data_IF_808168436041
#
_entry.id   IF_808168436041
#
_cell.length_a   1.000
_cell.length_b   1.000
_cell.length_c   1.000
_cell.angle_alpha   90.00
_cell.angle_beta   90.00
_cell.angle_gamma   90.00
#
_symmetry.space_group_name_H-M   'P 1'
#
loop_
_entity.id
_entity.type
_entity.pdbx_description
1 polymer ?
#
# COMPACT_ATOMS: atom_id res chain seq x y z
N UNK A 1 8.99 21.06 13.36
CA UNK A 1 8.62 19.72 14.04
C UNK A 1 7.26 19.19 14.40
N UNK A 2 6.59 20.28 14.18
CA UNK A 2 4.96 19.60 14.12
C UNK A 2 4.24 19.16 13.47
N UNK A 3 4.80 19.48 12.20
CA UNK A 3 4.17 18.64 10.98
C UNK A 3 4.34 17.33 10.83
N UNK A 4 5.41 16.81 10.93
CA UNK A 4 5.84 15.45 10.67
C UNK A 4 5.55 14.49 11.84
N UNK A 5 5.08 15.46 12.89
CA UNK A 5 4.34 14.04 13.78
C UNK A 5 3.18 13.52 13.54
N UNK A 6 2.57 14.43 12.57
CA UNK A 6 1.03 13.64 11.96
C UNK A 6 1.03 12.78 10.87
N UNK A 7 2.11 12.58 10.10
CA UNK A 7 2.67 12.19 9.10
C UNK A 7 2.98 10.89 9.60
N UNK A 8 4.04 10.71 10.82
CA UNK A 8 4.11 9.33 11.65
C UNK A 8 2.95 8.61 12.39
N UNK A 9 2.13 9.38 12.43
CA UNK A 9 1.40 9.00 13.96
C UNK A 9 0.21 8.30 12.39
N UNK A 10 -0.15 8.97 11.55
CA UNK A 10 -0.89 8.93 10.16
C UNK A 10 -0.08 6.75 10.05
N UNK A 11 1.18 6.90 9.37
CA UNK A 11 1.29 5.70 9.54
C UNK A 11 1.40 4.41 10.06
N UNK A 12 1.28 5.00 11.09
CA UNK A 12 1.69 3.89 12.48
C UNK A 12 0.20 3.85 12.71
N UNK A 13 -0.92 4.48 12.60
CA UNK A 13 -2.04 4.13 12.63
C UNK A 13 -2.73 3.00 11.92
N UNK A 14 -2.04 3.69 10.52
CA UNK A 14 -2.30 2.92 9.24
C UNK A 14 -2.16 0.90 9.31
N UNK A 15 -0.77 1.21 9.69
CA UNK A 15 0.17 0.14 10.36
C UNK A 15 -0.53 -0.78 11.20
N UNK A 16 -1.29 -0.27 12.22
CA UNK A 16 -2.00 -0.91 12.95
C UNK A 16 -3.54 -1.85 12.94
N UNK A 17 -3.48 -0.69 12.11
CA UNK A 17 -5.09 -0.87 11.28
C UNK A 17 -5.01 -1.97 10.04
N UNK A 18 -4.16 -2.09 9.40
CA UNK A 18 -3.71 -3.10 8.64
C UNK A 18 -3.37 -4.32 9.52
N UNK A 19 -2.46 -4.34 10.40
CA UNK A 19 -2.36 -5.73 10.86
C UNK A 19 -3.00 -6.46 11.54
N UNK A 20 -4.16 -5.60 12.80
CA UNK A 20 -5.63 -6.07 12.89
C UNK A 20 -6.67 -6.74 11.98
N UNK A 21 -6.48 -6.31 10.40
CA UNK A 21 -7.21 -6.59 9.58
C UNK A 21 -6.61 -7.61 9.09
N UNK A 22 -5.41 -7.61 8.66
CA UNK A 22 -4.74 -9.20 7.91
C UNK A 22 -4.49 -10.42 9.15
N UNK A 23 -4.09 -10.10 10.58
CA UNK A 23 -3.65 -10.98 11.23
C UNK A 23 -4.98 -11.73 12.26
N UNK A 24 -6.51 -10.79 12.82
CA UNK A 24 -7.66 -11.21 13.52
C UNK A 24 -8.87 -11.02 12.57
N UNK A 25 -8.93 -9.84 12.02
CA UNK A 25 -10.37 -9.65 11.17
C UNK A 25 -10.13 -10.34 10.02
N UNK A 26 -9.50 -10.52 9.14
CA UNK A 26 -9.72 -11.15 7.57
C UNK A 26 -9.17 -11.89 7.86
N UNK A 27 -7.57 -13.03 8.01
CA UNK A 27 -7.05 -13.73 8.19
C UNK A 27 -7.23 -14.44 6.41
N UNK A 28 -6.67 -13.65 5.52
CA UNK A 28 -7.09 -14.00 4.35
C UNK A 28 -5.90 -15.10 3.95
N UNK A 29 -6.42 -16.35 3.52
CA UNK A 29 -5.89 -17.41 2.93
C UNK A 29 -5.63 -17.20 1.27
N UNK A 30 -4.83 -17.33 1.00
CA UNK A 30 -4.67 -16.96 -0.45
C UNK A 30 -4.34 -17.95 -1.53
N UNK A 31 -5.04 -18.17 -2.26
CA UNK A 31 -4.61 -19.25 -3.34
C UNK A 31 -3.71 -18.93 -4.59
N UNK A 32 -2.58 -19.13 -4.81
CA UNK A 32 -1.79 -18.60 -5.85
C UNK A 32 -1.81 -19.87 -7.06
N UNK A 33 -1.58 -19.58 -8.07
CA UNK A 33 -1.31 -18.57 -9.16
C UNK A 33 -2.87 -17.72 -9.24
N UNK A 34 -4.11 -18.86 -9.15
CA UNK A 34 -5.27 -18.24 -9.18
C UNK A 34 -5.41 -17.19 -8.01
N UNK A 35 -5.87 -15.83 -8.79
CA UNK A 35 -6.17 -14.29 -7.78
C UNK A 35 -7.22 -14.80 -6.47
N UNK A 36 -7.71 -16.07 -5.99
CA UNK A 36 -8.75 -16.06 -4.85
C UNK A 36 -8.12 -17.01 -3.41
N UNK A 37 -8.80 -17.21 -2.76
CA UNK A 37 -8.83 -17.30 -1.77
C UNK A 37 -10.40 -16.90 -1.04
N UNK A 38 -9.82 -17.61 0.29
CA UNK A 38 -11.07 -17.52 1.78
C UNK A 38 -10.07 -16.59 3.08
N UNK A 39 -11.50 -16.10 3.76
CA UNK A 39 -10.62 -15.21 4.88
C UNK A 39 -11.04 -16.41 6.15
N UNK A 40 -10.11 -16.60 7.18
CA UNK A 40 -10.30 -17.18 7.95
C UNK A 40 -10.50 -16.36 9.44
N UNK A 41 -10.86 -15.30 9.35
CA UNK A 41 -10.20 -14.37 10.63
C UNK A 41 -12.61 -13.90 11.01
N UNK A 42 -12.42 -13.15 12.32
CA UNK A 42 -13.49 -12.53 12.66
C UNK A 42 -14.79 -12.16 11.90
N UNK A 43 -14.33 -11.37 10.85
CA UNK A 43 -15.40 -11.07 9.73
C UNK A 43 -15.98 -11.61 9.56
N UNK A 44 -15.40 -13.18 9.09
CA UNK A 44 -16.25 -14.24 8.37
C UNK A 44 -17.05 -14.90 9.23
N UNK A 45 -16.80 -15.57 10.81
CA UNK A 45 -17.03 -16.34 11.04
C UNK A 45 -18.17 -15.73 11.81
N UNK A 46 -18.03 -14.66 12.88
CA UNK A 46 -18.74 -13.45 13.79
C UNK A 46 -20.24 -12.79 12.83
N UNK A 47 -19.52 -11.92 11.77
CA UNK A 47 -19.96 -10.85 11.40
C UNK A 47 -21.02 -11.38 10.08
N UNK A 48 -20.69 -12.37 8.99
CA UNK A 48 -20.72 -12.89 7.81
C UNK A 48 -20.32 -11.86 7.02
N UNK A 49 -18.86 -11.13 7.01
CA UNK A 49 -18.57 -9.86 6.19
C UNK A 49 -18.75 -10.35 4.77
N UNK A 50 -19.12 -10.22 3.46
CA UNK A 50 -18.85 -10.87 2.81
C UNK A 50 -17.75 -10.41 1.81
N UNK A 51 -16.71 -11.80 1.17
CA UNK A 51 -15.58 -12.13 1.23
C UNK A 51 -14.60 -11.03 0.41
N UNK A 52 -15.72 -10.33 -0.65
CA UNK A 52 -15.51 -9.16 -1.46
C UNK A 52 -14.75 -8.06 -1.00
N UNK A 53 -15.66 -7.85 0.31
CA UNK A 53 -15.96 -6.74 1.12
C UNK A 53 -14.44 -6.30 1.84
N UNK A 54 -14.54 -7.74 2.48
CA UNK A 54 -12.93 -7.88 3.10
C UNK A 54 -11.66 -8.05 2.20
N UNK A 55 -11.53 -8.37 0.85
CA UNK A 55 -10.50 -7.98 0.11
C UNK A 55 -10.21 -6.79 -0.43
N UNK A 56 -11.57 -6.37 -0.59
CA UNK A 56 -11.47 -4.71 -0.88
C UNK A 56 -10.86 -3.91 0.46
N UNK A 57 -11.25 -3.54 1.81
CA UNK A 57 -10.54 -3.27 2.59
C UNK A 57 -9.44 -3.21 2.65
N UNK A 58 -8.87 -4.92 3.00
CA UNK A 58 -7.68 -5.67 3.16
C UNK A 58 -6.97 -4.72 2.00
N UNK A 59 -7.12 -4.95 1.16
CA UNK A 59 -6.13 -4.13 -0.32
C UNK A 59 -6.09 -2.77 -0.17
N UNK A 60 -7.02 -2.04 -0.03
CA UNK A 60 -7.08 -0.43 0.20
C UNK A 60 -6.20 -0.44 1.64
N UNK A 61 -6.18 -0.64 2.27
CA UNK A 61 -5.58 -0.28 3.82
C UNK A 61 -3.89 -0.87 3.30
N UNK A 62 -3.75 -1.97 2.56
CA UNK A 62 -2.17 -2.06 2.75
C UNK A 62 -1.59 -0.98 1.45
N UNK A 63 -2.03 -0.76 0.60
CA UNK A 63 -1.71 0.89 -0.43
C UNK A 63 -1.69 2.35 0.47
N UNK A 64 -2.83 2.49 1.38
CA UNK A 64 -3.27 3.46 2.06
C UNK A 64 -1.64 3.41 3.18
N UNK A 65 -1.07 2.68 3.95
CA UNK A 65 0.19 2.30 4.15
C UNK A 65 1.26 2.51 3.74
N UNK A 66 1.77 1.92 2.27
CA UNK A 66 2.44 2.40 1.54
C UNK A 66 2.40 4.28 1.57
N UNK A 67 1.01 4.59 0.67
CA UNK A 67 0.83 6.37 0.91
C UNK A 67 1.47 6.75 1.88
N UNK A 68 1.46 6.02 3.54
CA UNK A 68 1.87 7.00 4.55
C UNK A 68 2.88 6.98 4.39
N UNK A 69 3.75 5.98 3.84
CA UNK A 69 5.56 5.94 3.58
C UNK A 69 5.81 7.45 3.02
N UNK A 70 4.78 7.29 1.08
CA UNK A 70 5.48 7.97 0.28
C UNK A 70 5.08 9.58 1.30
N UNK A 71 4.19 9.72 1.74
CA UNK A 71 4.01 10.69 2.37
C UNK A 71 5.17 11.46 3.43
N UNK A 72 5.39 10.68 4.29
CA UNK A 72 6.69 10.92 5.46
C UNK A 72 7.99 11.45 4.77
N UNK A 73 8.14 10.91 3.18
CA UNK A 73 9.34 11.07 2.46
C UNK A 73 9.12 12.43 1.81
N UNK A 74 7.92 12.60 1.19
CA UNK A 74 7.53 14.06 0.42
C UNK A 74 7.40 14.86 1.42
N UNK A 75 6.76 14.93 2.94
CA UNK A 75 6.75 15.96 3.79
C UNK A 75 8.40 16.17 4.28
N UNK A 76 9.11 15.51 4.29
CA UNK A 76 10.63 15.55 4.71
C UNK A 76 11.56 16.70 3.83
N UNK A 77 10.92 16.13 1.79
CA UNK A 77 11.32 16.64 0.78
C UNK A 77 10.84 17.82 1.03
N UNK A 78 9.72 18.57 0.91
CA UNK A 78 8.82 19.20 0.98
C UNK A 78 9.81 20.65 1.77
N UNK A 79 9.38 20.33 3.19
CA UNK A 79 9.94 20.93 4.52
C UNK A 79 11.03 21.63 4.41
N UNK A 80 12.43 20.61 4.01
CA UNK A 80 13.65 20.72 3.78
C UNK A 80 14.35 21.58 2.41
N UNK A 81 13.18 21.42 1.26
CA UNK A 81 14.03 21.71 -0.09
C UNK A 81 12.41 22.75 -1.11
N UNK A 82 11.69 22.37 -0.44
CA UNK A 82 10.62 22.53 -1.76
C UNK A 82 9.50 23.44 -0.90
N UNK A 83 9.59 24.15 0.45
CA UNK A 83 8.68 24.91 0.46
C UNK A 83 8.27 26.43 -0.28
N UNK A 84 9.16 27.05 -0.73
CA UNK A 84 9.47 27.79 -1.84
C UNK A 84 9.22 27.58 -3.15
N UNK A 85 8.73 26.42 -3.52
CA UNK A 85 8.78 26.28 -5.41
C UNK A 85 7.10 25.77 -5.42
N UNK A 86 7.02 25.35 -6.62
CA UNK A 86 5.69 25.40 -7.43
C UNK A 86 5.49 23.72 -6.58
N UNK A 87 6.13 23.34 -5.72
CA UNK A 87 5.62 21.95 -5.13
C UNK A 87 4.66 22.21 -4.01
N UNK A 88 4.77 23.31 -3.72
CA UNK A 88 3.51 23.75 -2.55
C UNK A 88 2.41 23.63 -2.91
N UNK A 89 2.03 23.98 -4.19
CA UNK A 89 0.70 23.81 -4.98
C UNK A 89 0.37 22.89 -5.01
N UNK A 90 1.06 22.10 -5.69
CA UNK A 90 1.19 20.40 -6.38
C UNK A 90 0.81 19.33 -5.40
N UNK A 91 1.20 19.98 -4.00
CA UNK A 91 1.12 19.23 -2.90
C UNK A 91 -0.19 18.71 -2.11
N UNK A 92 -0.99 19.63 -2.28
CA UNK A 92 -2.55 19.06 -2.34
C UNK A 92 -3.12 17.89 -3.00
N UNK A 93 -2.99 18.27 -4.41
CA UNK A 93 -3.46 17.07 -5.88
C UNK A 93 -2.94 16.18 -5.31
N UNK A 94 -1.55 15.98 -4.85
CA UNK A 94 -0.60 14.66 -5.43
C UNK A 94 -1.09 13.97 -3.81
N UNK A 95 -1.21 14.54 -2.87
CA UNK A 95 -2.06 13.74 -1.53
C UNK A 95 -3.45 13.36 -2.00
N UNK A 96 -4.31 13.74 -2.42
CA UNK A 96 -5.75 13.79 -2.56
C UNK A 96 -5.82 12.32 -3.75
N UNK A 97 -5.23 12.62 -4.41
CA UNK A 97 -5.29 12.09 -6.26
C UNK A 97 -4.44 10.37 -5.52
N UNK A 98 -3.37 10.46 -4.51
CA UNK A 98 -2.73 9.39 -3.81
C UNK A 98 -3.73 8.11 -3.33
N UNK A 99 -4.48 8.80 -2.68
CA UNK A 99 -5.65 8.46 -1.11
C UNK A 99 -6.64 7.97 -2.39
N UNK A 100 -7.19 9.07 -3.19
CA UNK A 100 -8.16 8.65 -4.39
C UNK A 100 -7.79 7.16 -4.81
N UNK A 101 -6.92 7.10 -5.59
CA UNK A 101 -6.11 5.75 -6.41
C UNK A 101 -6.47 4.49 -5.13
N UNK A 102 -5.70 4.87 -3.73
CA UNK A 102 -5.82 3.74 -3.23
C UNK A 102 -7.30 3.39 -3.25
N UNK A 103 -8.17 3.69 -3.10
CA UNK A 103 -9.83 3.59 -2.89
C UNK A 103 -10.14 2.91 -4.14
N UNK A 104 -9.83 3.75 -5.25
CA UNK A 104 -10.55 3.17 -6.53
C UNK A 104 -9.55 2.17 -7.52
N UNK A 105 -8.28 2.20 -7.33
CA UNK A 105 -7.53 1.33 -7.74
C UNK A 105 -8.20 -0.30 -8.31
N UNK A 106 -9.14 -1.11 -7.15
CA UNK A 106 -9.10 -2.73 -7.07
C UNK A 106 -11.27 -2.27 -7.78
N UNK A 107 -11.77 -1.68 -7.90
CA UNK A 107 -13.01 -1.02 -8.55
C UNK A 107 -13.25 -1.92 -9.57
N UNK A 108 -12.46 -1.86 -10.54
CA UNK A 108 -12.62 -2.85 -11.86
C UNK A 108 -12.33 -3.73 -11.12
N UNK A 109 -11.83 -4.48 -10.92
CA UNK A 109 -11.56 -5.96 -10.18
C UNK A 109 -13.31 -6.13 -9.34
N UNK A 110 -13.90 -5.34 -8.57
CA UNK A 110 -14.86 -5.61 -7.93
C UNK A 110 -16.13 -5.73 -9.19
N UNK A 111 -16.11 -4.70 -10.28
CA UNK A 111 -17.24 -4.84 -10.98
C UNK A 111 -16.93 -6.14 -11.99
N UNK A 112 -16.02 -6.60 -12.20
CA UNK A 112 -16.36 -7.83 -12.89
C UNK A 112 -15.28 -8.97 -12.77
N UNK A 113 -16.16 -9.37 -11.39
CA UNK A 113 -16.17 -10.61 -10.76
C UNK A 113 -16.30 -11.91 -11.46
N UNK A 114 -15.68 -12.65 -12.24
CA UNK A 114 -16.17 -13.86 -12.63
C UNK A 114 -17.47 -14.66 -11.98
N UNK A 115 -18.03 -15.53 -13.22
CA UNK A 115 -19.36 -16.48 -12.45
C UNK A 115 -18.47 -17.32 -11.85
N UNK A 116 -18.88 -17.59 -10.29
CA UNK A 116 -17.64 -18.36 -9.29
C UNK A 116 -17.72 -19.85 -9.52
N UNK A 117 -18.87 -20.70 -10.50
CA UNK A 117 -19.06 -21.78 -10.46
C UNK A 117 -17.79 -22.21 -11.57
N UNK A 118 -17.62 -21.54 -13.38
CA UNK A 118 -16.69 -21.10 -13.93
C UNK A 118 -15.46 -20.73 -13.31
N UNK A 119 -15.11 -19.90 -12.45
CA UNK A 119 -13.82 -19.84 -12.13
C UNK A 119 -13.20 -20.77 -11.16
N UNK A 120 -14.19 -21.58 -10.19
CA UNK A 120 -13.58 -22.44 -9.27
C UNK A 120 -13.56 -24.03 -10.35
N UNK A 121 -13.97 -23.95 -11.67
CA UNK A 121 -13.72 -25.57 -12.44
C UNK A 121 -12.85 -24.90 -12.86
N UNK A 122 -11.72 -23.74 -13.64
CA UNK A 122 -10.67 -23.34 -14.03
C UNK A 122 -9.77 -23.42 -12.57
N UNK A 123 -9.84 -22.99 -11.95
CA UNK A 123 -8.58 -23.07 -10.47
C UNK A 123 -8.73 -24.06 -9.87
N UNK A 124 -9.57 -25.33 -9.92
CA UNK A 124 -9.29 -26.40 -9.99
C UNK A 124 -8.33 -27.27 -10.75
N UNK A 125 -8.45 -26.85 -12.19
CA UNK A 125 -7.68 -27.74 -13.49
C UNK A 125 -6.18 -27.03 -13.06
N UNK A 126 -5.96 -25.85 -12.59
CA UNK A 126 -4.97 -25.18 -12.64
C UNK A 126 -4.30 -25.78 -11.52
N UNK A 127 -5.01 -26.13 -10.41
CA UNK A 127 -4.26 -26.47 -9.10
C UNK A 127 -5.03 -27.72 -8.66
N UNK A 128 -4.94 -28.76 -9.65
CA UNK A 128 -5.29 -30.24 -9.53
C UNK A 128 -5.02 -30.58 -8.25
N UNK A 129 -3.36 -30.93 -7.61
CA UNK A 129 -3.70 -31.05 -6.12
C UNK A 129 -4.01 -30.42 -5.02
N UNK A 130 -4.93 -29.38 -4.98
CA UNK A 130 -5.72 -28.62 -4.14
C UNK A 130 -6.30 -28.89 -3.10
N UNK A 131 -6.39 -29.32 -1.60
CA UNK A 131 -6.65 -30.24 -0.67
C UNK A 131 -7.50 -30.20 -0.74
N UNK A 132 -8.31 -31.53 -0.04
CA UNK A 132 -10.53 -31.58 -0.25
C UNK A 132 -10.50 -30.36 1.31
N UNK A 133 -9.65 -30.05 1.99
CA UNK A 133 -9.81 -29.24 3.16
C UNK A 133 -10.19 -28.00 2.44
N UNK A 134 -9.28 -27.59 1.93
CA UNK A 134 -9.52 -26.17 0.65
C UNK A 134 -10.47 -25.87 0.27
N UNK A 135 -11.11 -27.08 -0.61
CA UNK A 135 -12.11 -27.21 -1.35
C UNK A 135 -13.36 -27.11 -0.80
N UNK A 136 -13.68 -27.87 0.45
CA UNK A 136 -14.60 -27.42 0.85
C UNK A 136 -14.97 -25.84 1.81
N UNK A 137 -14.19 -25.18 1.46
CA UNK A 137 -14.05 -23.85 2.02
C UNK A 137 -14.68 -23.37 0.73
N UNK A 138 -15.28 -21.77 1.18
CA UNK A 138 -15.92 -21.25 0.39
C UNK A 138 -14.95 -20.10 -0.86
N UNK A 139 -13.89 -21.05 -1.30
CA UNK A 139 -13.15 -20.00 -2.37
C UNK A 139 -13.84 -19.13 -2.96
N UNK A 140 -13.35 -18.09 -3.24
CA UNK A 140 -13.72 -16.73 -3.79
C UNK A 140 -12.65 -16.35 -4.67
N UNK A 141 -12.79 -16.34 -6.11
CA UNK A 141 -12.12 -15.74 -7.28
C UNK A 141 -12.30 -14.47 -7.56
N UNK A 142 -11.01 -13.56 -7.06
CA UNK A 142 -11.03 -12.20 -7.64
C UNK A 142 -11.37 -12.52 -9.20
N UNK A 143 -10.44 -13.23 -9.81
CA UNK A 143 -10.35 -12.81 -11.16
C UNK A 143 -9.49 -13.89 -11.36
N UNK A 144 -10.31 -14.59 -12.75
CA UNK A 144 -9.37 -15.62 -14.19
C UNK A 144 -8.32 -14.48 -15.36
N UNK A 145 -9.16 -13.08 -15.72
CA UNK A 145 -8.69 -12.80 -16.58
C UNK A 145 -7.35 -11.85 -15.81
N UNK A 146 -6.29 -11.36 -16.55
CA UNK A 146 -4.65 -10.73 -16.27
C UNK A 146 -5.35 -9.57 -16.80
N UNK A 147 -5.77 -9.18 -17.06
CA UNK A 147 -6.58 -7.76 -17.35
C UNK A 147 -6.73 -6.75 -16.34
N UNK A 148 -7.13 -7.11 -15.06
CA UNK A 148 -8.31 -6.75 -14.18
C UNK A 148 -6.85 -6.94 -12.92
N UNK A 149 -6.02 -7.42 -13.52
CA UNK A 149 -4.34 -7.51 -12.42
C UNK A 149 -4.13 -5.76 -13.12
N UNK A 150 -3.90 -5.84 -14.14
CA UNK A 150 -3.13 -4.88 -15.08
C UNK A 150 -3.48 -3.26 -13.91
N UNK A 151 -4.58 -3.13 -13.39
CA UNK A 151 -4.78 -1.84 -12.30
C UNK A 151 -3.89 -1.81 -11.16
N UNK A 152 -3.99 -2.93 -10.33
CA UNK A 152 -3.36 -3.88 -9.07
C UNK A 152 -1.54 -3.29 -9.39
N UNK A 153 -1.13 -3.96 -10.52
CA UNK A 153 0.05 -3.76 -10.53
C UNK A 153 1.10 -2.72 -11.12
N UNK A 154 0.06 -2.34 -11.65
CA UNK A 154 0.66 -0.41 -11.99
C UNK A 154 0.38 0.32 -10.65
N UNK A 155 -0.47 -0.04 -9.90
CA UNK A 155 -0.30 0.89 -8.93
C UNK A 155 0.92 0.24 -7.79
N UNK A 156 1.05 -1.05 -7.55
CA UNK A 156 2.28 -1.19 -7.23
C UNK A 156 3.56 -0.43 -7.87
N UNK A 157 3.45 -0.54 -8.83
CA UNK A 157 4.90 -0.28 -9.79
C UNK A 157 4.55 1.26 -9.40
N UNK A 158 3.72 2.17 -9.73
CA UNK A 158 3.71 3.56 -9.26
C UNK A 158 3.94 4.17 -7.79
N UNK A 159 3.54 3.46 -6.89
CA UNK A 159 3.94 3.60 -5.43
C UNK A 159 5.33 3.29 -5.05
N UNK A 160 5.85 2.36 -5.67
CA UNK A 160 7.55 2.01 -5.68
C UNK A 160 7.65 2.94 -6.31
N UNK A 161 7.68 3.71 -7.89
CA UNK A 161 8.24 4.72 -8.24
C UNK A 161 8.54 6.36 -7.27
N UNK A 162 7.00 6.66 -6.81
CA UNK A 162 7.19 7.65 -5.78
C UNK A 162 7.79 7.69 -5.01
N UNK A 163 8.15 6.48 -3.76
CA UNK A 163 9.14 6.45 -2.76
C UNK A 163 10.41 6.54 -3.12
N UNK A 164 10.47 5.73 -4.21
CA UNK A 164 12.20 6.05 -4.66
C UNK A 164 12.43 7.47 -5.23
N UNK A 165 11.68 7.74 -5.86
CA UNK A 165 11.60 9.73 -6.09
C UNK A 165 12.13 10.14 -5.05
N UNK A 166 11.05 10.39 -4.01
CA UNK A 166 11.46 11.39 -2.82
C UNK A 166 12.55 10.60 -2.15
N UNK A 167 12.82 9.75 -2.11
CA UNK A 167 13.98 9.07 -1.50
C UNK A 167 15.23 10.08 -1.80
N UNK A 168 15.31 9.99 -3.12
CA UNK A 168 16.43 10.17 -4.23
C UNK A 168 16.32 11.49 -4.64
N UNK A 169 15.41 12.21 -4.63
CA UNK A 169 15.13 13.98 -4.51
C UNK A 169 16.12 14.42 -3.21
N UNK A 170 15.62 13.61 -2.34
CA UNK A 170 16.23 14.04 -0.67
C UNK A 170 17.46 13.62 -0.60
N UNK A 171 17.97 12.54 -1.12
CA UNK A 171 19.44 12.30 -0.92
C UNK A 171 20.06 13.26 -1.72
N UNK A 172 19.72 13.63 -2.90
CA UNK A 172 20.58 14.67 -4.19
C UNK A 172 20.49 15.62 -2.97
N UNK A 173 19.74 16.68 -2.72
CA UNK A 173 19.46 17.82 -1.98
C UNK A 173 20.47 18.08 -1.08
N UNK A 174 20.41 16.53 -0.09
CA UNK A 174 21.16 16.55 1.54
C UNK A 174 22.90 16.88 0.76
N UNK A 175 22.62 16.16 -0.71
CA UNK A 175 24.21 15.95 -1.21
C UNK A 175 24.52 17.62 -1.65
N UNK A 176 24.15 18.05 -2.26
CA UNK A 176 24.05 19.52 -2.36
C UNK A 176 24.63 20.16 -1.31
N UNK A 177 23.18 20.67 -0.53
CA UNK A 177 24.00 21.19 0.83
C UNK A 177 24.94 20.70 1.35
N UNK A 178 25.89 19.58 1.31
CA UNK A 178 26.95 19.23 2.19
C UNK A 178 27.82 19.46 1.44
N UNK A 179 28.13 19.92 0.04
CA UNK A 179 28.66 20.95 -0.49
C UNK A 179 29.06 22.20 -0.69
N UNK A 180 27.40 23.24 -0.06
CA UNK A 180 27.73 24.40 -0.58
C UNK A 180 27.71 25.15 1.33
N UNK A 181 28.22 24.44 2.19
CA UNK A 181 28.52 24.69 3.19
C UNK A 181 27.34 25.77 4.18
N UNK A 182 26.09 25.38 3.75
CA UNK A 182 24.84 26.36 4.20
C UNK A 182 24.45 26.04 5.53
N UNK A 183 24.49 24.88 5.92
CA UNK A 183 24.91 24.51 7.47
C UNK A 183 25.38 23.59 7.93
N UNK A 184 25.51 23.67 9.35
CA UNK A 184 26.45 22.93 10.41
C UNK A 184 26.85 21.91 9.74
N UNK A 185 28.22 21.06 10.02
CA UNK A 185 27.92 19.83 10.26
C UNK A 185 27.61 18.86 10.87
N UNK A 186 27.25 19.33 11.94
CA UNK A 186 26.40 18.72 13.04
C UNK A 186 25.15 18.32 12.82
N UNK A 187 24.12 19.70 12.17
CA UNK A 187 23.30 19.35 11.76
C UNK A 187 23.09 18.92 10.39
N UNK A 188 23.58 18.73 10.06
CA UNK A 188 23.54 17.46 8.54
C UNK A 188 23.25 16.27 8.75
N UNK A 189 24.61 16.47 10.26
CA UNK A 189 25.06 14.47 10.61
C UNK A 189 23.59 13.86 11.08
N UNK A 190 22.76 14.86 12.07
CA UNK A 190 21.42 14.99 12.75
C UNK A 190 20.54 14.49 11.27
N UNK A 191 20.54 14.93 10.63
CA UNK A 191 19.13 14.67 9.63
C UNK A 191 19.63 13.44 8.64
N UNK A 192 21.20 13.52 8.61
CA UNK A 192 21.30 12.27 7.90
C UNK A 192 20.99 10.70 8.62
N UNK A 193 20.97 11.16 9.96
CA UNK A 193 20.75 9.89 11.22
C UNK A 193 19.56 9.83 11.05
N UNK A 194 18.90 10.56 10.78
CA UNK A 194 17.31 10.72 10.91
C UNK A 194 16.57 10.24 9.95
N UNK A 195 17.04 10.17 8.85
CA UNK A 195 17.04 9.97 7.18
C UNK A 195 16.99 8.25 7.15
N UNK A 196 18.04 7.85 7.92
CA UNK A 196 18.73 6.18 7.62
C UNK A 196 17.50 5.70 8.64
N UNK A 197 17.62 6.28 10.11
CA UNK A 197 16.18 5.63 10.59
C UNK A 197 14.92 5.36 10.56
N UNK A 198 14.35 6.49 9.21
CA UNK A 198 13.29 6.31 8.96
C UNK A 198 13.00 5.46 7.46
N UNK A 199 14.41 5.08 6.67
CA UNK A 199 14.61 4.27 5.79
C UNK A 199 14.92 2.74 5.98
N UNK A 200 15.24 2.52 7.53
CA UNK A 200 15.27 1.41 7.78
C UNK A 200 13.76 0.91 8.65
N UNK A 201 13.11 1.92 8.97
CA UNK A 201 11.87 1.91 9.60
C UNK A 201 10.33 1.11 8.60
N UNK A 202 11.01 1.68 7.25
CA UNK A 202 10.40 1.15 6.36
C UNK A 202 10.82 0.26 5.30
#
# INVERSE_FOLDING_TARGET
>A
MGSAKWYLLNLHVSCILLDWGITVLSVPYLILPVWGGYPLGILRYWFGVPVLVQIYVVATMIFVVVTSIVLIFENRFYQLYARNSLWRYLRMPFIIINYFLDVTHLLPACFMIPDQGIALEFAYKLIPNLSEQTKAEQIFILSTDFRVKIPFILMGLKKCVETYMFIGLMNRNMNLESRSFAKSENTMNLQRKFFNAIKAQV
#
